data_IF_868692071373
#
_entry.id   IF_868692071373
#
_cell.length_a   1.000
_cell.length_b   1.000
_cell.length_c   1.000
_cell.angle_alpha   90.00
_cell.angle_beta   90.00
_cell.angle_gamma   90.00
#
_symmetry.space_group_name_H-M   'P 1'
#
loop_
_entity.id
_entity.type
_entity.pdbx_description
1 polymer ?
#
# COMPACT_ATOMS: atom_id res chain seq x y z
N UNK A 1 29.10 -36.80 -22.82
CA UNK A 1 27.91 -36.71 -22.58
C UNK A 1 27.63 -35.47 -21.31
N UNK A 2 27.24 -34.56 -21.64
CA UNK A 2 26.47 -33.54 -20.90
C UNK A 2 25.56 -32.72 -20.68
N UNK A 3 24.41 -33.06 -21.83
CA UNK A 3 23.28 -32.29 -22.43
C UNK A 3 22.18 -31.93 -21.14
N UNK A 4 22.01 -33.24 -20.23
CA UNK A 4 20.76 -33.70 -19.70
C UNK A 4 20.35 -32.42 -18.75
N UNK A 5 21.88 -32.12 -17.82
CA UNK A 5 21.43 -31.07 -16.60
C UNK A 5 21.03 -29.85 -17.04
N UNK A 6 21.30 -29.34 -18.30
CA UNK A 6 21.10 -27.72 -18.52
C UNK A 6 19.21 -27.65 -18.79
N UNK A 7 18.47 -29.06 -19.69
CA UNK A 7 17.38 -29.07 -19.52
C UNK A 7 16.54 -28.90 -18.54
N UNK A 8 16.92 -29.76 -17.64
CA UNK A 8 16.56 -29.82 -16.21
C UNK A 8 16.44 -28.57 -15.40
N UNK A 9 17.54 -28.03 -15.10
CA UNK A 9 17.66 -26.94 -14.87
C UNK A 9 16.57 -25.37 -15.36
N UNK A 10 16.63 -25.38 -16.61
CA UNK A 10 15.55 -24.81 -17.01
C UNK A 10 14.22 -24.69 -16.74
N UNK A 11 13.96 -25.73 -16.73
CA UNK A 11 12.73 -26.51 -16.02
C UNK A 11 12.18 -26.08 -14.71
N UNK A 12 13.46 -26.18 -14.06
CA UNK A 12 12.91 -25.82 -12.56
C UNK A 12 12.82 -24.25 -12.13
N UNK A 13 14.08 -23.68 -12.78
CA UNK A 13 14.12 -22.09 -13.29
C UNK A 13 12.85 -21.59 -13.04
N UNK A 14 11.94 -22.12 -14.44
CA UNK A 14 10.42 -21.90 -14.82
C UNK A 14 9.42 -21.96 -13.62
N UNK A 15 9.60 -23.10 -13.38
CA UNK A 15 8.46 -23.65 -12.07
C UNK A 15 8.61 -22.86 -10.67
N UNK A 16 10.13 -22.64 -10.49
CA UNK A 16 9.95 -21.80 -9.71
C UNK A 16 9.92 -20.23 -9.40
N UNK A 17 10.29 -19.83 -10.84
CA UNK A 17 9.89 -18.23 -11.39
C UNK A 17 7.90 -18.10 -11.35
N UNK A 18 8.04 -18.87 -12.10
CA UNK A 18 5.98 -18.81 -12.10
C UNK A 18 5.45 -18.94 -10.19
N UNK A 19 6.20 -19.88 -9.33
CA UNK A 19 5.58 -19.69 -8.30
C UNK A 19 6.46 -18.55 -7.16
N UNK A 20 6.89 -17.84 -7.51
CA UNK A 20 7.62 -16.80 -6.75
C UNK A 20 6.72 -15.78 -7.78
N UNK A 21 6.02 -15.06 -9.04
CA UNK A 21 5.38 -14.74 -9.35
C UNK A 21 4.02 -14.69 -8.47
N UNK A 22 3.22 -16.08 -8.27
CA UNK A 22 1.75 -16.10 -7.47
C UNK A 22 2.66 -15.78 -6.21
N UNK A 23 3.41 -15.75 -5.24
CA UNK A 23 3.77 -14.88 -4.22
C UNK A 23 3.60 -13.47 -4.28
N UNK A 24 4.85 -13.25 -5.68
CA UNK A 24 4.62 -11.42 -5.50
C UNK A 24 3.50 -11.06 -5.63
N UNK A 25 2.33 -11.58 -6.29
CA UNK A 25 0.86 -11.38 -6.69
C UNK A 25 0.27 -11.27 -5.29
N UNK A 26 -0.03 -12.44 -4.71
CA UNK A 26 -0.45 -12.51 -3.09
C UNK A 26 0.17 -11.70 -2.21
N UNK A 27 1.09 -11.33 -2.19
CA UNK A 27 1.87 -9.60 -1.44
C UNK A 27 0.97 -8.66 -1.61
N UNK A 28 1.18 -8.55 -3.10
CA UNK A 28 0.65 -7.24 -3.55
C UNK A 28 -0.97 -7.19 -3.19
N UNK A 29 -1.42 -8.46 -3.23
CA UNK A 29 -3.33 -8.41 -2.70
C UNK A 29 -3.64 -8.01 -1.47
N UNK A 30 -2.68 -8.40 -0.92
CA UNK A 30 -2.75 -8.59 0.70
C UNK A 30 -2.07 -6.86 1.12
N UNK A 31 -1.18 -6.31 0.54
CA UNK A 31 -0.65 -4.82 0.97
C UNK A 31 -1.97 -4.22 0.41
N UNK A 32 -2.91 -4.58 -1.00
CA UNK A 32 -3.47 -3.93 -1.31
C UNK A 32 -4.56 -3.63 -0.35
N UNK A 33 -4.83 -4.67 0.16
CA UNK A 33 -6.25 -5.20 1.17
C UNK A 33 -6.10 -4.33 2.01
N UNK A 34 -4.58 -4.46 2.78
CA UNK A 34 -4.57 -3.83 3.75
C UNK A 34 -4.40 -2.43 4.08
N UNK A 35 -3.85 -1.82 2.90
CA UNK A 35 -3.48 -0.10 2.60
C UNK A 35 -4.73 0.76 1.74
N UNK A 36 -5.37 -0.22 1.00
CA UNK A 36 -6.98 0.20 0.61
C UNK A 36 -7.72 0.58 1.53
N UNK A 37 -7.88 0.38 2.82
CA UNK A 37 -8.52 0.81 3.82
C UNK A 37 -7.73 2.57 3.82
N UNK A 38 -8.75 3.85 3.56
CA UNK A 38 -8.15 4.69 3.12
C UNK A 38 -8.06 5.97 4.77
N UNK A 39 -6.71 5.78 5.17
CA UNK A 39 -6.67 5.49 6.54
C UNK A 39 -6.40 7.49 6.61
N UNK A 40 -6.85 7.82 5.68
CA UNK A 40 -6.87 9.72 5.15
C UNK A 40 -8.32 9.30 4.85
N UNK A 41 -8.65 10.48 5.86
CA UNK A 41 -10.25 10.83 5.91
C UNK A 41 -10.60 11.63 4.85
N UNK A 42 -11.40 11.80 4.14
CA UNK A 42 -11.56 12.38 3.18
C UNK A 42 -11.91 14.12 3.41
N UNK A 43 -12.25 14.54 5.09
CA UNK A 43 -12.22 15.50 5.77
C UNK A 43 -11.24 15.85 6.60
N UNK A 44 -10.01 15.16 6.85
CA UNK A 44 -8.98 15.26 7.54
C UNK A 44 -8.52 16.57 7.76
N UNK A 45 -8.19 16.72 6.78
CA UNK A 45 -8.18 18.90 6.12
C UNK A 45 -8.69 19.96 6.92
N UNK A 46 -10.42 19.48 6.68
CA UNK A 46 -11.14 20.96 6.91
C UNK A 46 -11.43 20.67 8.41
N UNK A 47 -11.20 19.43 9.46
CA UNK A 47 -10.88 19.52 11.00
C UNK A 47 -9.99 20.08 11.27
N UNK A 48 -8.43 19.39 11.11
CA UNK A 48 -7.64 19.96 11.14
C UNK A 48 -7.57 21.38 11.07
N UNK A 49 -7.96 22.44 9.48
CA UNK A 49 -7.53 23.38 9.04
C UNK A 49 -8.52 24.31 10.22
N UNK A 50 -9.76 23.62 10.44
CA UNK A 50 -10.50 24.47 11.95
C UNK A 50 -10.38 24.82 13.28
N UNK A 51 -9.48 23.40 13.10
CA UNK A 51 -8.70 23.06 14.41
C UNK A 51 -7.14 23.90 14.53
N UNK A 52 -6.48 24.39 13.68
CA UNK A 52 -5.12 24.96 13.43
C UNK A 52 -5.53 26.75 12.83
N UNK A 53 -6.73 26.94 12.46
CA UNK A 53 -6.68 27.94 11.86
C UNK A 53 -7.51 29.19 12.84
N UNK A 54 -7.52 28.34 14.25
CA UNK A 54 -8.33 28.85 15.33
C UNK A 54 -10.06 28.77 14.82
N UNK A 55 -11.30 28.42 15.28
CA UNK A 55 -12.29 29.47 15.60
C UNK A 55 -11.76 30.79 15.73
N UNK A 56 -12.48 31.51 14.82
CA UNK A 56 -12.20 33.25 14.95
C UNK A 56 -13.30 33.12 16.69
N UNK A 57 -12.72 33.63 17.72
CA UNK A 57 -12.92 33.52 18.63
C UNK A 57 -13.84 35.06 18.70
N UNK A 58 -15.12 34.39 19.22
CA UNK A 58 -16.10 36.06 18.96
C UNK A 58 -15.66 36.41 20.10
N UNK A 59 -14.31 36.83 20.66
CA UNK A 59 -14.12 38.06 21.35
C UNK A 59 -15.09 39.12 21.07
N UNK A 60 -15.89 38.84 22.02
CA UNK A 60 -17.32 40.09 22.54
C UNK A 60 -16.41 41.33 23.46
N UNK A 61 -16.07 41.95 22.83
CA UNK A 61 -14.95 42.85 23.34
C UNK A 61 -16.87 43.55 24.26
N UNK A 62 -16.72 43.63 25.10
CA UNK A 62 -17.48 44.00 26.52
C UNK A 62 -16.95 45.65 26.71
N UNK A 63 -17.42 46.12 26.32
CA UNK A 63 -17.90 48.02 26.78
C UNK A 63 -18.20 48.11 27.69
#
# INVERSE_FOLDING_TARGET
>A
MSFKRTDINRRLVREITIILIIKVILLLIIKHIWFDAPTIPKDFDNQVAERIAGSPSQTKETR
#
